data_IF_511787010342
#
_entry.id   IF_511787010342
#
_cell.length_a   1.000
_cell.length_b   1.000
_cell.length_c   1.000
_cell.angle_alpha   90.00
_cell.angle_beta   90.00
_cell.angle_gamma   90.00
#
_symmetry.space_group_name_H-M   'P 1'
#
loop_
_entity.id
_entity.type
_entity.pdbx_description
1 polymer ?
#
# COMPACT_ATOMS: atom_id res chain seq x y z
N UNK A 1 -40.84 34.43 17.13
CA UNK A 1 -39.80 34.07 16.42
C UNK A 1 -39.29 33.08 18.18
N UNK A 2 -39.14 33.89 19.56
CA UNK A 2 -39.21 33.31 20.78
C UNK A 2 -39.33 32.26 20.79
N UNK A 3 -40.76 31.66 20.42
CA UNK A 3 -41.17 30.47 21.16
C UNK A 3 -40.32 29.02 20.44
N UNK A 4 -39.88 29.25 19.18
CA UNK A 4 -39.20 28.15 18.17
C UNK A 4 -37.68 27.93 19.05
N UNK A 5 -37.51 29.51 19.04
CA UNK A 5 -35.69 29.48 19.94
C UNK A 5 -36.05 28.68 21.53
N UNK A 6 -36.75 28.97 22.08
CA UNK A 6 -37.25 28.40 23.68
C UNK A 6 -37.59 26.63 23.46
N UNK A 7 -37.81 26.50 22.36
CA UNK A 7 -38.18 25.00 21.93
C UNK A 7 -36.71 24.47 21.54
N UNK A 8 -35.94 24.59 20.54
CA UNK A 8 -35.15 24.37 19.70
C UNK A 8 -33.94 23.54 21.02
N UNK A 9 -34.06 24.69 22.52
CA UNK A 9 -32.89 23.97 23.30
C UNK A 9 -32.95 23.32 23.67
N UNK A 10 -34.39 22.06 23.74
CA UNK A 10 -34.54 20.91 23.87
C UNK A 10 -34.66 20.06 23.10
N UNK A 11 -34.69 20.08 21.85
CA UNK A 11 -34.52 19.40 20.88
C UNK A 11 -33.15 18.54 21.33
N UNK A 12 -31.85 19.17 21.33
CA UNK A 12 -30.32 18.03 21.19
C UNK A 12 -30.99 17.10 22.58
N UNK A 13 -31.33 17.47 24.13
CA UNK A 13 -31.38 16.67 24.92
C UNK A 13 -32.25 15.71 24.85
N UNK A 14 -33.66 15.87 24.07
CA UNK A 14 -34.56 15.17 24.09
C UNK A 14 -34.42 13.94 22.63
N UNK A 15 -33.30 14.52 21.68
CA UNK A 15 -32.97 13.54 20.87
C UNK A 15 -31.96 12.26 21.51
N UNK A 16 -31.32 13.25 22.20
CA UNK A 16 -29.95 12.73 23.03
C UNK A 16 -30.44 10.88 23.98
N UNK A 17 -31.36 11.93 25.21
CA UNK A 17 -32.04 10.80 26.17
C UNK A 17 -33.21 9.92 25.02
N UNK A 18 -34.00 10.10 24.13
CA UNK A 18 -34.03 9.44 23.56
C UNK A 18 -33.59 8.04 22.60
N UNK A 19 -32.23 9.23 22.21
CA UNK A 19 -31.83 7.77 21.34
C UNK A 19 -30.82 6.60 22.43
N UNK A 20 -30.70 7.23 23.26
CA UNK A 20 -29.63 6.44 24.50
C UNK A 20 -29.82 5.27 24.77
N UNK A 21 -31.09 5.12 25.15
CA UNK A 21 -31.61 3.89 25.31
C UNK A 21 -31.82 3.09 24.54
N UNK A 22 -31.94 3.31 22.71
CA UNK A 22 -32.17 2.74 21.92
C UNK A 22 -30.69 2.30 21.37
N UNK A 23 -29.33 2.84 21.50
CA UNK A 23 -28.49 2.62 21.32
C UNK A 23 -27.75 2.00 22.16
N UNK A 24 -27.86 1.90 23.40
CA UNK A 24 -27.35 0.79 24.15
C UNK A 24 -28.38 -0.40 24.63
N UNK A 25 -29.53 -0.63 23.78
CA UNK A 25 -30.33 -1.78 23.88
C UNK A 25 -29.19 -2.62 22.42
N UNK A 26 -29.27 -1.70 21.64
CA UNK A 26 -28.30 -2.65 20.21
C UNK A 26 -26.98 -3.03 20.20
N UNK A 27 -26.61 -2.34 21.57
CA UNK A 27 -25.04 -2.61 21.85
C UNK A 27 -25.08 -3.40 22.57
N UNK A 28 -26.28 -4.11 23.54
CA UNK A 28 -26.02 -5.14 24.23
C UNK A 28 -26.73 -6.74 23.73
N UNK A 29 -27.16 -6.27 22.35
CA UNK A 29 -28.06 -7.07 21.79
C UNK A 29 -26.71 -7.77 20.79
N UNK A 30 -25.56 -7.26 20.13
CA UNK A 30 -24.32 -7.96 19.67
C UNK A 30 -23.30 -8.65 20.20
N UNK A 31 -23.05 -9.51 19.52
CA UNK A 31 -22.38 -10.71 19.92
C UNK A 31 -20.92 -9.93 20.97
N UNK A 32 -20.69 -8.77 20.34
CA UNK A 32 -19.54 -8.38 21.19
C UNK A 32 -19.71 -7.48 21.76
N UNK A 33 -21.08 -7.19 22.42
CA UNK A 33 -21.67 -6.71 23.54
C UNK A 33 -21.17 -6.79 25.12
N UNK A 34 -20.24 -8.25 24.98
CA UNK A 34 -20.18 -8.40 26.44
C UNK A 34 -19.29 -7.19 27.57
N UNK A 35 -19.91 -7.05 28.43
CA UNK A 35 -18.90 -6.20 29.80
C UNK A 35 -17.76 -6.85 29.66
N UNK A 36 -16.52 -6.82 29.86
CA UNK A 36 -15.39 -7.04 30.39
C UNK A 36 -15.52 -7.82 31.76
N UNK A 37 -15.00 -8.78 31.91
CA UNK A 37 -15.18 -9.96 33.56
C UNK A 37 -14.77 -8.08 34.70
N UNK A 38 -15.42 -8.62 35.58
CA UNK A 38 -15.42 -7.54 36.80
C UNK A 38 -14.00 -8.21 38.03
N UNK A 39 -13.24 -7.40 37.34
CA UNK A 39 -12.03 -7.67 37.80
C UNK A 39 -11.04 -6.68 38.25
N UNK A 40 -9.52 -6.69 38.81
CA UNK A 40 -8.84 -5.60 39.63
C UNK A 40 -8.31 -4.40 38.66
N UNK A 41 -9.15 -5.03 37.46
CA UNK A 41 -8.48 -3.71 35.61
C UNK A 41 -9.65 -2.69 36.09
N UNK A 42 -10.43 -3.15 37.10
CA UNK A 42 -11.92 -1.95 36.95
C UNK A 42 -10.80 -1.00 37.84
N UNK A 43 -9.88 -1.04 38.65
CA UNK A 43 -9.26 -0.09 39.26
C UNK A 43 -8.20 1.00 38.80
N UNK A 44 -7.56 -0.05 37.18
CA UNK A 44 -6.71 0.47 36.72
C UNK A 44 -7.36 1.08 35.34
N UNK A 45 -8.93 1.46 34.93
CA UNK A 45 -9.29 1.77 34.29
C UNK A 45 -9.75 0.84 32.84
N UNK A 46 -9.23 0.14 32.93
CA UNK A 46 -9.11 -1.27 31.75
C UNK A 46 -10.42 -1.68 31.46
N UNK A 47 -11.17 -1.97 32.30
CA UNK A 47 -12.73 -2.27 32.26
C UNK A 47 -13.40 -1.17 31.24
N UNK A 48 -13.11 0.17 31.79
CA UNK A 48 -13.86 1.43 31.28
C UNK A 48 -13.32 1.52 29.55
N UNK A 49 -12.15 1.53 29.64
CA UNK A 49 -11.29 1.43 28.21
C UNK A 49 -11.74 0.68 27.19
N UNK A 50 -11.77 -0.51 27.73
CA UNK A 50 -12.45 -1.59 26.79
C UNK A 50 -14.16 -1.59 26.54
N UNK A 51 -14.68 -0.88 27.47
CA UNK A 51 -16.00 -0.65 27.47
C UNK A 51 -16.06 0.65 26.21
N UNK A 52 -15.58 1.73 26.77
CA UNK A 52 -15.29 2.67 25.51
C UNK A 52 -15.27 2.21 24.10
N UNK A 53 -14.16 1.59 23.98
CA UNK A 53 -13.43 1.03 22.79
C UNK A 53 -14.73 0.37 22.05
N UNK A 54 -14.93 -0.93 22.97
CA UNK A 54 -16.20 -1.38 22.47
C UNK A 54 -17.38 -0.59 22.09
N UNK A 55 -18.18 0.33 22.91
CA UNK A 55 -19.21 1.38 22.39
C UNK A 55 -18.99 2.24 21.55
N UNK A 56 -17.70 2.60 21.71
CA UNK A 56 -17.35 3.24 20.04
C UNK A 56 -17.59 2.88 18.98
N UNK A 57 -16.96 1.52 18.66
CA UNK A 57 -17.09 0.62 17.46
C UNK A 57 -18.17 0.11 16.99
N UNK A 58 -19.22 -0.30 18.51
CA UNK A 58 -20.51 -1.06 18.16
C UNK A 58 -21.60 -0.45 18.04
N UNK A 59 -21.58 1.00 17.78
CA UNK A 59 -23.07 1.64 17.97
C UNK A 59 -23.45 1.55 16.57
N UNK A 60 -24.91 1.55 16.60
CA UNK A 60 -25.78 0.54 15.74
C UNK A 60 -25.34 1.62 13.94
N UNK A 61 -25.69 3.53 14.36
CA UNK A 61 -25.24 4.31 13.53
C UNK A 61 -23.85 4.94 13.01
N UNK A 62 -23.38 4.09 13.84
CA UNK A 62 -21.94 4.90 13.58
C UNK A 62 -20.98 4.66 12.13
N UNK A 63 -21.21 3.78 11.19
CA UNK A 63 -20.67 3.91 10.05
C UNK A 63 -21.89 4.83 9.06
N UNK A 64 -22.79 4.88 9.11
CA UNK A 64 -23.59 5.45 8.46
C UNK A 64 -23.77 7.05 8.65
N UNK A 65 -23.54 7.55 9.90
CA UNK A 65 -23.16 8.79 10.37
C UNK A 65 -21.13 8.90 10.05
N UNK A 66 -20.77 8.35 9.95
CA UNK A 66 -19.12 8.48 9.84
C UNK A 66 -19.61 8.64 8.28
N UNK A 67 -20.38 8.08 7.23
CA UNK A 67 -20.46 8.39 5.48
C UNK A 67 -21.18 9.80 5.90
N UNK A 68 -21.88 9.76 5.98
CA UNK A 68 -22.71 11.30 5.82
C UNK A 68 -22.00 12.93 6.25
N UNK A 69 -21.52 12.51 7.78
CA UNK A 69 -20.76 13.70 7.73
C UNK A 69 -19.26 13.36 6.83
N UNK A 70 -18.77 12.55 6.90
CA UNK A 70 -17.75 12.40 6.02
C UNK A 70 -17.66 13.01 4.45
N UNK A 71 -19.03 12.53 4.34
CA UNK A 71 -19.67 12.95 2.89
C UNK A 71 -19.78 14.40 2.76
N UNK A 72 -20.38 14.80 3.54
CA UNK A 72 -21.05 16.40 4.02
C UNK A 72 -19.32 17.54 4.04
N UNK A 73 -18.41 16.80 4.75
CA UNK A 73 -16.74 17.33 4.66
C UNK A 73 -16.30 17.47 3.49
N UNK A 74 -16.10 15.95 3.04
CA UNK A 74 -15.73 16.20 1.33
C UNK A 74 -16.49 17.03 0.24
N UNK A 75 -17.84 17.50 0.28
CA UNK A 75 -19.04 18.52 -0.61
C UNK A 75 -18.60 19.68 0.13
N UNK A 76 -18.73 19.91 1.29
CA UNK A 76 -18.40 21.56 1.75
C UNK A 76 -17.02 21.90 1.52
N UNK A 77 -15.83 21.03 1.78
CA UNK A 77 -14.80 21.55 1.99
C UNK A 77 -14.17 20.91 1.43
N UNK A 78 -13.95 20.27 0.28
CA UNK A 78 -12.99 19.31 -0.18
C UNK A 78 -12.08 18.57 0.66
N UNK A 79 -12.51 17.93 1.93
CA UNK A 79 -11.42 16.89 2.10
C UNK A 79 -12.14 16.09 3.09
N UNK A 80 -11.40 15.00 3.22
CA UNK A 80 -11.45 13.49 3.31
C UNK A 80 -10.97 13.87 5.19
N UNK A 81 -10.97 12.47 5.51
CA UNK A 81 -10.73 12.58 6.89
C UNK A 81 -9.03 12.20 6.93
N UNK A 82 -8.44 12.23 8.40
CA UNK A 82 -6.68 12.03 8.65
C UNK A 82 -6.58 10.90 7.76
N UNK A 83 -5.69 10.44 6.40
CA UNK A 83 -5.10 9.90 5.83
C UNK A 83 -5.18 9.95 4.70
N UNK A 84 -6.29 10.70 3.95
CA UNK A 84 -6.43 11.22 2.77
C UNK A 84 -6.59 12.71 2.15
N UNK A 85 -6.13 12.60 1.20
CA UNK A 85 -6.10 14.27 0.55
C UNK A 85 -7.08 14.12 -0.68
N UNK A 86 -8.19 15.11 -0.74
CA UNK A 86 -8.86 15.13 -1.61
C UNK A 86 -7.94 16.04 -2.81
N UNK A 87 -8.07 15.67 -3.94
CA UNK A 87 -7.56 15.97 -5.70
C UNK A 87 -8.97 16.50 -6.11
N UNK A 88 -9.17 16.73 -7.17
CA UNK A 88 -10.28 17.24 -8.66
C UNK A 88 -10.83 15.94 -9.07
N UNK A 89 -11.98 16.04 -9.50
CA UNK A 89 -12.42 14.77 -10.05
C UNK A 89 -12.86 13.70 -9.57
N UNK A 90 -12.43 13.72 -8.34
CA UNK A 90 -13.20 12.57 -7.62
C UNK A 90 -12.05 11.93 -7.33
N UNK A 91 -10.58 12.02 -7.57
CA UNK A 91 -8.85 12.04 -7.19
C UNK A 91 -8.96 11.96 -5.69
N UNK A 92 -8.36 10.97 -5.16
CA UNK A 92 -8.07 10.60 -3.12
C UNK A 92 -6.72 10.31 -3.92
N UNK A 93 -6.03 11.02 -2.81
CA UNK A 93 -4.50 10.92 -2.54
C UNK A 93 -4.13 10.06 -1.06
N UNK A 94 -3.15 9.22 -0.68
CA UNK A 94 -2.61 9.16 0.39
C UNK A 94 -2.00 10.19 0.97
N UNK A 95 -2.54 10.58 2.28
CA UNK A 95 -1.58 11.54 3.15
C UNK A 95 -0.29 11.49 3.63
N UNK A 96 0.39 9.92 3.41
CA UNK A 96 1.36 9.39 3.18
C UNK A 96 2.02 10.21 2.81
N UNK A 97 2.12 10.69 1.39
CA UNK A 97 2.76 11.27 0.46
C UNK A 97 3.38 12.86 0.84
N UNK A 98 2.52 13.03 2.09
CA UNK A 98 2.75 14.47 2.38
C UNK A 98 2.94 14.71 3.69
N UNK A 99 3.73 13.92 3.93
CA UNK A 99 4.72 13.64 5.40
C UNK A 99 5.68 15.05 4.99
N UNK A 100 6.15 15.52 5.85
CA UNK A 100 6.88 16.33 5.56
C UNK A 100 8.45 15.65 5.76
N UNK A 101 9.62 16.71 4.67
CA UNK A 101 10.89 15.81 4.52
C UNK A 101 11.63 15.45 5.90
N UNK A 102 12.24 14.28 5.53
CA UNK A 102 13.14 13.65 6.68
C UNK A 102 14.72 14.56 6.51
N UNK A 103 15.25 14.74 7.68
CA UNK A 103 16.78 14.91 7.75
C UNK A 103 17.45 14.46 6.39
N UNK A 104 16.83 14.14 5.47
CA UNK A 104 17.88 13.33 4.13
C UNK A 104 17.54 12.25 4.08
N UNK A 105 18.35 11.14 2.50
CA UNK A 105 18.09 9.75 2.71
C UNK A 105 19.43 9.05 3.24
N UNK A 106 19.88 9.87 3.46
CA UNK A 106 21.31 9.35 4.33
C UNK A 106 20.86 7.68 4.79
N UNK A 107 21.01 7.67 6.12
CA UNK A 107 20.33 6.57 6.38
C UNK A 107 19.32 5.60 5.63
N UNK A 108 18.36 5.97 5.35
CA UNK A 108 17.59 4.87 4.06
C UNK A 108 18.65 4.74 2.97
N UNK A 109 20.15 5.28 2.64
CA UNK A 109 20.42 4.92 1.65
C UNK A 109 21.98 4.00 1.61
N UNK A 110 21.85 4.26 3.41
CA UNK A 110 23.21 3.11 4.22
C UNK A 110 22.48 2.00 4.60
N UNK A 111 21.31 1.95 5.13
CA UNK A 111 20.02 0.83 5.26
C UNK A 111 20.22 -0.45 4.11
N UNK A 112 19.47 0.38 2.65
CA UNK A 112 19.98 -0.06 1.61
C UNK A 112 21.07 -0.89 1.35
N UNK A 113 22.10 -0.42 1.23
CA UNK A 113 23.55 -0.74 1.01
C UNK A 113 23.72 -1.82 1.74
N UNK A 114 23.41 -1.89 3.02
CA UNK A 114 23.75 -3.14 4.13
C UNK A 114 22.49 -4.19 3.27
N UNK A 115 21.67 -3.58 3.17
CA UNK A 115 20.70 -5.08 2.24
C UNK A 115 20.92 -5.35 0.91
N UNK A 116 21.94 -4.90 0.35
CA UNK A 116 22.45 -5.01 -0.97
C UNK A 116 23.98 -6.12 -0.70
N UNK A 117 24.65 -5.85 0.19
CA UNK A 117 25.90 -6.31 0.29
C UNK A 117 25.31 -7.88 1.19
N UNK A 118 24.63 -8.09 1.81
CA UNK A 118 24.09 -9.22 2.60
C UNK A 118 23.57 -10.08 1.14
N UNK A 119 22.47 -9.49 0.36
CA UNK A 119 22.40 -10.24 -0.87
C UNK A 119 23.40 -10.67 -2.01
N UNK A 120 24.46 -9.36 -1.99
CA UNK A 120 25.82 -10.01 -2.52
C UNK A 120 26.54 -11.31 -2.50
N UNK A 121 26.64 -10.96 -1.03
CA UNK A 121 27.06 -12.42 -0.02
C UNK A 121 26.68 -13.82 -0.34
N UNK A 122 25.76 -13.50 -0.76
CA UNK A 122 24.53 -14.70 -1.49
C UNK A 122 24.83 -15.08 -2.71
N UNK A 123 25.57 -14.27 -3.63
CA UNK A 123 25.18 -14.49 -5.11
C UNK A 123 24.14 -13.89 -5.80
N UNK A 124 23.12 -13.02 -5.04
CA UNK A 124 22.12 -12.05 -5.59
C UNK A 124 22.30 -11.11 -6.14
N UNK A 125 21.95 -10.60 -6.94
CA UNK A 125 22.41 -8.87 -7.20
C UNK A 125 20.99 -8.10 -6.78
N UNK A 126 20.88 -6.71 -6.00
CA UNK A 126 19.33 -6.33 -5.98
C UNK A 126 19.58 -5.45 -7.02
N UNK A 127 18.23 -5.09 -7.45
CA UNK A 127 17.51 -4.58 -8.36
C UNK A 127 16.46 -3.39 -7.37
N UNK A 128 16.51 -1.90 -7.42
CA UNK A 128 15.64 -1.79 -6.60
C UNK A 128 14.58 -0.82 -8.01
N UNK A 129 13.47 -0.89 -7.41
CA UNK A 129 12.27 -0.69 -8.59
C UNK A 129 11.39 0.35 -7.48
N UNK A 130 12.02 1.55 -7.45
CA UNK A 130 10.77 2.54 -6.96
C UNK A 130 9.53 3.14 -7.60
N UNK A 131 8.66 2.95 -6.96
CA UNK A 131 7.26 3.67 -7.58
C UNK A 131 7.33 5.18 -7.02
N UNK A 132 7.50 5.99 -8.07
CA UNK A 132 7.03 7.38 -7.87
C UNK A 132 5.34 7.36 -6.68
N UNK A 133 5.81 8.83 -6.16
CA UNK A 133 4.22 9.12 -5.92
C UNK A 133 3.27 9.07 -6.40
N UNK A 134 1.71 8.88 -6.42
CA UNK A 134 0.87 8.87 -7.13
C UNK A 134 0.43 10.32 -7.55
N UNK A 135 0.65 11.67 -6.35
CA UNK A 135 0.26 12.61 -6.67
C UNK A 135 1.98 14.13 -7.29
N UNK A 136 2.62 12.97 -7.66
CA UNK A 136 3.74 13.40 -8.70
C UNK A 136 2.99 13.10 -10.19
N UNK A 137 2.87 11.85 -9.94
CA UNK A 137 2.22 10.93 -11.30
C UNK A 137 1.02 11.52 -12.43
N UNK A 138 0.06 12.10 -11.35
CA UNK A 138 -1.60 12.61 -11.27
C UNK A 138 -1.18 14.03 -10.96
N UNK A 139 -0.32 15.16 -10.90
CA UNK A 139 -0.29 16.32 -10.53
C UNK A 139 -1.02 17.19 -11.45
N UNK A 140 -1.95 16.92 -12.19
CA UNK A 140 -2.98 17.59 -12.66
C UNK A 140 -4.22 17.54 -11.86
N UNK A 141 -4.04 15.81 -11.10
CA UNK A 141 -5.58 16.15 -10.24
C UNK A 141 -5.07 16.55 -9.05
N UNK A 142 -4.28 16.84 -8.83
CA UNK A 142 -3.57 17.33 -7.54
C UNK A 142 -4.20 18.68 -7.24
N UNK A 143 -4.34 19.40 -6.12
CA UNK A 143 -4.41 20.39 -5.46
C UNK A 143 -3.36 20.99 -4.65
N UNK A 144 -2.34 20.83 -4.93
CA UNK A 144 -1.22 20.73 -4.20
C UNK A 144 0.39 20.92 -4.81
N UNK A 145 0.31 21.19 -6.18
CA UNK A 145 1.68 21.68 -7.16
C UNK A 145 2.60 21.52 -6.63
N UNK A 146 2.91 22.47 -5.40
CA UNK A 146 4.30 22.56 -4.65
C UNK A 146 4.43 20.98 -4.19
N UNK A 147 3.80 20.15 -3.66
CA UNK A 147 3.63 19.01 -2.98
C UNK A 147 4.35 18.13 -4.10
N UNK A 148 3.48 18.07 -5.42
CA UNK A 148 3.61 17.34 -6.36
C UNK A 148 5.30 17.42 -6.80
N UNK A 149 5.66 18.67 -7.11
CA UNK A 149 7.34 19.30 -7.55
C UNK A 149 8.22 19.06 -6.28
N UNK A 150 8.08 18.77 -5.11
CA UNK A 150 8.62 18.21 -3.98
C UNK A 150 9.03 16.58 -4.54
N UNK A 151 7.72 16.02 -4.23
CA UNK A 151 7.81 14.50 -4.45
C UNK A 151 8.70 13.98 -6.11
N UNK A 152 8.35 14.39 -6.89
CA UNK A 152 9.02 14.92 -8.14
C UNK A 152 11.10 14.88 -7.82
N UNK A 153 11.03 16.49 -7.01
CA UNK A 153 11.90 15.95 -7.05
C UNK A 153 12.79 15.06 -5.61
N UNK A 154 12.48 14.65 -4.97
CA UNK A 154 12.49 13.25 -4.28
C UNK A 154 12.63 12.00 -4.66
N UNK A 155 12.17 11.53 -5.61
CA UNK A 155 12.60 10.94 -6.71
C UNK A 155 13.61 11.14 -7.11
N UNK A 156 13.97 12.00 -8.13
CA UNK A 156 15.29 11.95 -8.63
C UNK A 156 16.66 11.98 -7.74
N UNK A 157 16.29 12.77 -6.29
CA UNK A 157 17.30 12.78 -5.46
C UNK A 157 17.51 10.92 -5.04
N UNK A 158 16.38 10.61 -4.84
CA UNK A 158 16.54 8.94 -4.23
C UNK A 158 17.38 8.26 -5.42
N UNK A 159 17.05 8.06 -6.78
CA UNK A 159 17.85 7.77 -8.12
C UNK A 159 19.21 8.15 -7.96
N UNK A 160 19.51 9.65 -7.22
CA UNK A 160 20.68 9.89 -7.87
C UNK A 160 21.59 9.19 -6.59
N UNK A 161 20.62 9.26 -5.35
CA UNK A 161 21.43 8.84 -3.92
C UNK A 161 21.73 7.02 -4.03
N UNK A 162 21.09 6.26 -4.91
CA UNK A 162 20.94 4.53 -5.24
C UNK A 162 22.42 4.85 -6.22
N UNK A 163 22.46 5.76 -6.95
CA UNK A 163 23.30 5.43 -8.28
C UNK A 163 24.83 5.90 -7.57
N UNK A 164 24.91 6.91 -6.69
CA UNK A 164 25.58 7.49 -6.40
C UNK A 164 26.44 6.18 -5.51
N UNK A 165 25.63 5.46 -4.59
CA UNK A 165 25.98 3.84 -4.13
C UNK A 165 26.34 2.97 -4.77
N UNK A 166 26.18 3.12 -5.93
CA UNK A 166 26.53 2.08 -7.20
C UNK A 166 25.36 0.44 -6.56
N UNK A 167 24.17 1.20 -6.50
CA UNK A 167 22.75 0.18 -6.02
C UNK A 167 22.18 0.53 -7.49
N UNK A 168 22.14 -0.48 -7.91
CA UNK A 168 21.07 -0.73 -9.44
C UNK A 168 19.55 -0.11 -9.23
N UNK A 169 19.37 0.58 -10.21
CA UNK A 169 17.78 1.30 -9.82
C UNK A 169 17.12 1.34 -11.27
N UNK A 170 15.41 0.99 -11.20
CA UNK A 170 15.38 1.29 -12.62
C UNK A 170 14.22 2.37 -12.70
N UNK A 171 14.67 3.42 -13.27
CA UNK A 171 13.42 4.70 -13.66
C UNK A 171 12.28 4.60 -13.92
N UNK A 172 11.04 4.44 -12.96
CA UNK A 172 9.72 4.37 -13.53
C UNK A 172 9.05 5.57 -14.06
N UNK A 173 9.82 6.73 -13.46
CA UNK A 173 9.07 7.66 -13.53
C UNK A 173 8.80 7.80 -14.97
N UNK A 174 9.35 8.22 -15.47
CA UNK A 174 9.18 8.86 -17.14
C UNK A 174 8.10 7.75 -17.65
N UNK A 175 8.24 5.87 -17.49
CA UNK A 175 7.14 5.59 -18.06
C UNK A 175 5.78 5.29 -17.54
N UNK A 176 5.69 5.88 -16.33
CA UNK A 176 4.35 5.99 -15.44
C UNK A 176 3.82 7.33 -16.17
N UNK A 177 4.31 8.29 -15.84
CA UNK A 177 4.26 9.83 -16.87
C UNK A 177 3.86 9.30 -18.05
N UNK A 178 4.39 9.06 -19.56
CA UNK A 178 3.71 8.55 -20.83
C UNK A 178 2.55 7.64 -20.95
N UNK A 179 2.20 6.56 -19.47
CA UNK A 179 1.38 6.13 -19.44
C UNK A 179 0.20 6.86 -18.92
N UNK A 180 0.07 8.07 -18.44
CA UNK A 180 -0.73 9.22 -18.29
C UNK A 180 -1.81 8.61 -17.61
N UNK A 181 -3.17 9.57 -17.12
CA UNK A 181 -4.35 8.85 -15.48
C UNK A 181 -4.75 7.35 -15.76
N UNK A 182 -4.39 6.59 -16.57
CA UNK A 182 -4.15 5.43 -16.57
C UNK A 182 -3.13 4.74 -15.37
N UNK A 183 -2.25 5.17 -14.93
CA UNK A 183 -1.12 4.91 -14.29
C UNK A 183 -1.34 4.33 -12.58
N UNK A 184 -2.19 5.06 -12.20
CA UNK A 184 -2.89 5.09 -11.05
C UNK A 184 -4.22 4.86 -10.73
N UNK A 185 -5.36 3.52 -9.62
CA UNK A 185 -6.45 3.64 -9.86
C UNK A 185 -7.28 5.29 -9.08
N UNK A 186 -7.98 6.66 -9.08
CA UNK A 186 -8.69 7.58 -9.28
C UNK A 186 -8.63 7.38 -7.37
N UNK A 187 -8.98 6.16 -6.85
CA UNK A 187 -9.76 6.46 -5.26
C UNK A 187 -8.76 5.67 -4.84
N UNK A 188 -7.73 4.35 -4.85
CA UNK A 188 -6.94 3.74 -4.74
C UNK A 188 -5.61 4.15 -4.47
N UNK A 189 -5.05 3.63 -3.43
CA UNK A 189 -3.83 4.09 -2.90
C UNK A 189 -2.64 3.68 -4.41
N UNK A 190 -3.08 2.35 -5.23
CA UNK A 190 -2.09 1.46 -5.84
C UNK A 190 -2.26 2.24 -7.64
N UNK A 191 -1.44 1.75 -8.31
CA UNK A 191 -1.51 1.59 -9.34
C UNK A 191 -2.43 0.92 -10.34
N UNK A 192 -2.98 0.90 -11.35
CA UNK A 192 -3.43 0.18 -12.37
C UNK A 192 -2.97 -0.88 -13.05
N UNK A 193 -3.54 -2.15 -13.12
CA UNK A 193 -2.97 -3.33 -13.75
C UNK A 193 -2.11 -2.66 -15.11
N UNK A 194 -2.39 -1.47 -15.66
CA UNK A 194 -1.80 -0.93 -17.16
C UNK A 194 -0.78 -0.11 -16.52
N UNK A 195 -0.40 0.34 -15.11
CA UNK A 195 0.65 1.19 -14.98
C UNK A 195 1.54 0.11 -14.37
N UNK A 196 1.39 -1.11 -13.31
CA UNK A 196 2.48 -2.34 -13.18
C UNK A 196 2.69 -2.94 -14.22
N UNK A 197 2.06 -2.70 -15.28
CA UNK A 197 2.93 -3.69 -16.79
C UNK A 197 3.26 -2.51 -17.24
N UNK A 198 3.24 -1.57 -17.42
CA UNK A 198 4.70 -0.62 -17.45
C UNK A 198 5.85 -0.32 -16.92
N UNK A 199 5.74 -0.66 -15.44
CA UNK A 199 6.73 -0.20 -14.70
C UNK A 199 7.41 -2.01 -14.96
N UNK A 200 6.48 -2.78 -15.01
CA UNK A 200 7.28 -4.49 -15.52
C UNK A 200 8.09 -4.23 -16.95
N UNK A 201 7.92 -3.14 -17.74
CA UNK A 201 8.28 -3.35 -18.91
C UNK A 201 9.71 -2.34 -19.09
N UNK A 202 9.50 -1.53 -17.73
CA UNK A 202 10.56 -0.36 -17.66
C UNK A 202 11.81 -1.11 -16.67
N UNK A 203 11.47 -2.41 -16.23
CA UNK A 203 12.13 -2.98 -15.69
C UNK A 203 13.25 -3.72 -16.84
N UNK A 204 11.75 -4.56 -17.79
CA UNK A 204 12.88 -5.50 -18.93
C UNK A 204 13.83 -4.74 -19.88
N UNK A 205 13.11 -3.44 -20.07
CA UNK A 205 14.03 -2.25 -20.84
C UNK A 205 15.15 -1.64 -20.02
N UNK A 206 15.47 -1.92 -18.76
CA UNK A 206 16.12 -1.11 -18.09
C UNK A 206 18.10 -1.95 -18.53
N UNK A 207 17.86 -2.86 -18.96
CA UNK A 207 19.43 -4.00 -19.20
C UNK A 207 19.66 -4.30 -18.15
N UNK A 208 18.95 -4.40 -16.96
CA UNK A 208 19.84 -4.52 -15.44
C UNK A 208 19.10 -6.06 -15.26
N UNK A 209 18.36 -6.88 -15.78
CA UNK A 209 18.02 -8.19 -15.64
C UNK A 209 18.02 -8.85 -17.46
N UNK A 210 18.60 -9.52 -17.64
CA UNK A 210 18.77 -10.18 -18.64
C UNK A 210 17.20 -11.50 -18.99
N UNK A 211 16.44 -10.55 -19.59
CA UNK A 211 15.35 -11.66 -20.11
C UNK A 211 15.79 -13.19 -20.24
N UNK A 212 14.82 -13.78 -19.73
CA UNK A 212 14.65 -15.28 -20.08
C UNK A 212 14.65 -15.64 -21.24
N UNK A 213 13.77 -17.02 -21.69
CA UNK A 213 13.78 -17.75 -22.95
C UNK A 213 12.33 -18.14 -22.86
N UNK A 214 11.59 -18.28 -21.56
CA UNK A 214 10.66 -19.13 -20.56
C UNK A 214 9.42 -18.77 -21.75
N UNK A 215 8.77 -19.40 -22.31
CA UNK A 215 7.19 -19.84 -22.50
C UNK A 215 6.46 -19.62 -21.12
N UNK A 216 5.31 -18.17 -21.76
CA UNK A 216 4.52 -18.06 -20.26
C UNK A 216 3.12 -17.80 -21.13
N UNK A 217 2.73 -18.47 -20.15
CA UNK A 217 0.90 -18.90 -20.82
C UNK A 217 0.14 -17.77 -20.15
N UNK A 218 -0.56 -16.93 -20.67
CA UNK A 218 -1.12 -16.04 -19.42
C UNK A 218 -3.38 -16.76 -19.79
N UNK A 219 -3.75 -16.44 -18.26
CA UNK A 219 -4.98 -16.64 -17.90
C UNK A 219 -5.72 -15.45 -17.25
N UNK A 220 -6.61 -15.08 -18.13
CA UNK A 220 -7.77 -14.01 -17.50
C UNK A 220 -8.14 -14.69 -16.09
N UNK A 221 -8.40 -13.36 -15.21
CA UNK A 221 -9.06 -14.06 -14.24
C UNK A 221 -10.74 -12.82 -14.22
N UNK A 222 -11.34 -13.53 -13.63
CA UNK A 222 -12.76 -12.54 -13.94
C UNK A 222 -12.30 -11.34 -12.72
N UNK A 223 -13.03 -10.41 -13.72
CA UNK A 223 -13.67 -8.93 -13.77
C UNK A 223 -14.27 -8.79 -12.10
N UNK A 224 -12.90 -7.68 -11.42
CA UNK A 224 -13.65 -7.74 -10.17
C UNK A 224 -13.81 -6.32 -10.18
N UNK A 225 -15.26 -5.46 -9.01
CA UNK A 225 -15.46 -4.62 -8.97
C UNK A 225 -14.59 -4.67 -7.45
N UNK A 226 -13.89 -2.99 -7.66
CA UNK A 226 -12.48 -2.55 -6.69
C UNK A 226 -13.43 -0.83 -6.06
N UNK A 227 -13.43 -1.07 -4.42
CA UNK A 227 -13.94 0.40 -4.27
C UNK A 227 -12.14 0.24 -3.23
N UNK A 228 -11.95 1.96 -4.02
CA UNK A 228 -10.74 2.13 -3.65
C UNK A 228 -10.51 2.43 -1.89
N UNK A 229 -9.11 2.04 -1.56
CA UNK A 229 -9.01 1.90 0.22
C UNK A 229 -9.16 3.58 0.12
N UNK A 230 -8.55 4.55 -0.16
CA UNK A 230 -8.97 5.75 0.65
C UNK A 230 -10.22 6.13 -0.13
N UNK A 231 -11.25 5.58 0.02
CA UNK A 231 -12.39 5.84 -0.38
C UNK A 231 -13.28 5.83 1.26
N UNK A 232 -12.85 4.95 2.04
CA UNK A 232 -13.28 4.46 3.60
C UNK A 232 -13.02 6.05 3.83
N UNK A 233 -11.62 6.36 3.84
CA UNK A 233 -11.16 8.14 4.55
C UNK A 233 -12.07 9.37 4.20
N UNK A 234 -13.12 8.90 3.22
CA UNK A 234 -14.07 9.90 2.79
C UNK A 234 -15.53 9.62 3.61
N UNK A 235 -16.10 8.29 3.13
CA UNK A 235 -17.43 8.15 3.37
C UNK A 235 -17.43 6.71 3.51
N UNK A 236 -18.57 6.36 3.13
CA UNK A 236 -18.97 4.57 3.15
C UNK A 236 -19.14 4.34 1.15
N UNK A 237 -19.40 3.14 1.05
CA UNK A 237 -19.12 2.37 -0.22
C UNK A 237 -20.82 2.72 -0.43
N UNK A 238 -21.51 2.39 0.18
CA UNK A 238 -23.21 2.71 -0.07
C UNK A 238 -23.14 4.71 -0.77
N UNK A 239 -22.23 5.70 -0.28
CA UNK A 239 -22.64 6.65 -0.80
C UNK A 239 -21.38 7.58 -1.38
N UNK A 240 -20.18 6.44 -1.67
CA UNK A 240 -19.35 6.75 -2.19
C UNK A 240 -19.30 7.22 -4.03
N UNK A 241 -20.64 6.55 -4.25
CA UNK A 241 -21.11 6.68 -5.65
C UNK A 241 -21.81 8.09 -6.08
N UNK A 242 -22.49 8.56 -5.29
CA UNK A 242 -22.79 9.87 -5.21
C UNK A 242 -22.29 10.90 -4.65
N UNK A 243 -21.44 10.59 -4.72
CA UNK A 243 -20.20 11.92 -4.15
C UNK A 243 -18.87 11.96 -5.60
N UNK A 244 -19.46 10.77 -6.51
CA UNK A 244 -18.06 10.64 -8.18
C UNK A 244 -17.27 10.06 -7.50
N UNK A 245 -17.14 9.34 -6.46
CA UNK A 245 -16.25 8.37 -5.87
C UNK A 245 -16.42 6.49 -6.23
N UNK A 246 -16.82 6.25 -7.83
CA UNK A 246 -17.14 5.16 -8.03
C UNK A 246 -16.51 4.24 -7.68
N UNK A 247 -17.00 2.99 -7.85
CA UNK A 247 -16.06 1.46 -7.57
C UNK A 247 -15.14 1.61 -9.36
N UNK A 248 -13.60 1.18 -8.89
CA UNK A 248 -13.54 1.17 -10.33
C UNK A 248 -13.55 -0.59 -10.86
N UNK A 249 -13.44 -1.10 -11.91
CA UNK A 249 -12.96 -2.29 -12.54
C UNK A 249 -11.90 -2.84 -12.75
N UNK A 250 -11.53 -3.55 -12.21
CA UNK A 250 -9.83 -4.48 -12.40
C UNK A 250 -10.02 -5.71 -12.78
N UNK A 251 -9.40 -6.20 -13.98
CA UNK A 251 -9.27 -7.38 -14.73
C UNK A 251 -7.90 -7.80 -14.48
N UNK A 252 -7.61 -8.88 -13.60
CA UNK A 252 -6.42 -9.46 -13.07
C UNK A 252 -6.06 -10.51 -14.23
N UNK A 253 -4.81 -10.96 -14.43
CA UNK A 253 -4.62 -12.01 -15.21
C UNK A 253 -3.52 -12.98 -14.25
N UNK A 254 -3.47 -14.19 -14.43
CA UNK A 254 -2.15 -15.11 -14.26
C UNK A 254 -1.41 -15.51 -14.86
N UNK A 255 -0.05 -15.32 -14.46
CA UNK A 255 0.73 -15.70 -16.09
C UNK A 255 1.70 -16.61 -15.25
N UNK A 256 1.78 -18.02 -15.98
CA UNK A 256 2.72 -18.94 -15.64
C UNK A 256 3.69 -19.77 -16.41
N UNK A 257 4.98 -20.17 -16.30
CA UNK A 257 5.88 -20.37 -17.03
C UNK A 257 4.97 -22.01 -17.46
N UNK A 258 5.27 -22.50 -19.20
CA UNK A 258 5.11 -23.19 -19.83
C UNK A 258 6.24 -24.64 -19.30
N UNK A 259 5.83 -25.56 -18.37
CA UNK A 259 6.88 -26.56 -18.15
C UNK A 259 7.00 -26.96 -19.63
N UNK A 260 8.63 -27.46 -19.59
CA UNK A 260 8.99 -27.89 -21.19
C UNK A 260 8.87 -29.68 -20.40
N UNK A 261 8.34 -30.39 -21.40
CA UNK A 261 7.85 -32.08 -20.26
C UNK A 261 9.54 -33.02 -20.96
N UNK A 262 10.63 -32.15 -20.95
CA UNK A 262 11.33 -32.75 -20.89
C UNK A 262 11.82 -33.54 -19.64
N UNK A 263 11.77 -34.81 -19.69
CA UNK A 263 11.99 -35.64 -18.47
C UNK A 263 13.25 -35.95 -17.70
N UNK A 264 14.17 -35.11 -18.38
CA UNK A 264 15.35 -34.63 -17.55
C UNK A 264 15.11 -34.26 -16.65
N UNK A 265 14.66 -32.73 -16.56
CA UNK A 265 14.24 -31.55 -15.31
C UNK A 265 13.55 -32.14 -14.37
N UNK A 266 12.07 -33.15 -14.40
CA UNK A 266 11.77 -33.20 -13.09
C UNK A 266 11.86 -34.03 -11.99
N UNK A 267 13.55 -33.95 -11.76
CA UNK A 267 14.25 -34.41 -10.95
C UNK A 267 15.33 -33.34 -10.07
N UNK A 268 15.34 -31.99 -11.63
CA UNK A 268 16.31 -31.40 -11.18
C UNK A 268 15.83 -30.08 -9.96
N UNK A 269 16.38 -29.36 -9.05
CA UNK A 269 16.19 -28.35 -8.02
C UNK A 269 15.65 -27.38 -8.92
N UNK A 270 14.68 -26.86 -9.05
CA UNK A 270 13.88 -25.61 -10.04
C UNK A 270 14.67 -24.19 -8.89
N UNK A 271 15.40 -24.14 -9.31
CA UNK A 271 15.74 -22.90 -8.86
C UNK A 271 15.13 -21.41 -9.39
N UNK A 272 14.54 -20.83 -8.50
CA UNK A 272 14.13 -19.60 -9.68
C UNK A 272 15.18 -18.39 -9.11
N UNK A 273 15.34 -17.99 -10.22
CA UNK A 273 16.29 -17.30 -10.82
C UNK A 273 16.30 -15.71 -9.95
N UNK A 274 14.37 -14.85 -10.25
CA UNK A 274 14.28 -13.92 -10.30
C UNK A 274 13.23 -13.95 -8.44
N UNK A 275 13.26 -13.10 -7.60
CA UNK A 275 12.92 -12.83 -6.79
C UNK A 275 11.93 -11.63 -6.55
N UNK A 276 10.94 -11.04 -6.25
CA UNK A 276 10.27 -9.67 -6.58
C UNK A 276 10.22 -9.93 -4.71
N UNK A 277 10.43 -8.82 -3.87
CA UNK A 277 10.32 -8.10 -2.54
C UNK A 277 9.48 -6.82 -2.94
N UNK A 278 8.74 -6.24 -1.94
CA UNK A 278 8.01 -5.15 -1.56
C UNK A 278 6.77 -5.05 -1.10
N UNK A 279 6.03 -4.50 -1.37
CA UNK A 279 4.48 -3.79 -0.72
C UNK A 279 2.93 -4.26 -1.10
N UNK A 280 2.13 -3.88 -0.86
CA UNK A 280 0.92 -4.00 -1.14
C UNK A 280 0.77 -4.05 -3.07
N UNK A 281 1.57 -2.82 -3.61
CA UNK A 281 1.88 -2.65 -5.12
C UNK A 281 2.11 -4.52 -5.42
N UNK A 282 3.43 -4.87 -4.80
CA UNK A 282 3.78 -6.29 -5.20
C UNK A 282 2.88 -7.16 -4.93
N UNK A 283 2.34 -7.71 -3.85
CA UNK A 283 2.08 -8.71 -3.03
C UNK A 283 0.34 -8.97 -3.29
N UNK A 284 -0.51 -7.84 -3.96
CA UNK A 284 -2.42 -7.76 -4.35
C UNK A 284 -1.95 -8.36 -5.54
N UNK A 285 -2.85 -9.76 -5.48
CA UNK A 285 -2.89 -10.26 -7.37
C UNK A 285 -3.63 -9.49 -7.71
N UNK A 286 -4.11 -8.75 -7.80
CA UNK A 286 -5.25 -7.58 -8.36
C UNK A 286 -4.77 -6.65 -9.50
N UNK A 287 -3.85 -6.41 -9.34
CA UNK A 287 -2.58 -5.53 -9.48
C UNK A 287 -1.75 -6.52 -10.91
N UNK A 288 -1.78 -7.41 -10.64
CA UNK A 288 -0.77 -8.61 -11.36
C UNK A 288 0.68 -7.98 -11.91
N UNK A 289 1.11 -7.70 -10.89
CA UNK A 289 2.62 -6.79 -10.87
C UNK A 289 3.86 -8.08 -11.12
N UNK A 290 3.54 -9.18 -10.38
CA UNK A 290 4.57 -10.02 -10.84
C UNK A 290 4.20 -10.80 -12.22
N UNK A 291 3.13 -11.31 -12.36
CA UNK A 291 2.61 -11.70 -13.32
C UNK A 291 3.25 -11.02 -14.66
N UNK A 292 3.02 -9.62 -14.82
CA UNK A 292 3.76 -8.80 -15.60
C UNK A 292 5.14 -9.00 -15.93
N UNK A 293 6.17 -8.96 -14.62
CA UNK A 293 7.54 -8.88 -14.68
C UNK A 293 7.78 -10.85 -15.34
N UNK A 294 7.10 -11.45 -14.97
CA UNK A 294 7.21 -13.00 -15.43
C UNK A 294 7.30 -12.58 -17.65
N UNK A 295 5.98 -11.82 -17.85
CA UNK A 295 6.20 -12.00 -19.28
C UNK A 295 6.58 -10.93 -20.03
N UNK A 296 7.55 -9.54 -18.85
CA UNK A 296 8.15 -8.67 -19.75
C UNK A 296 9.52 -9.34 -19.55
N UNK A 297 10.06 -10.22 -18.50
CA UNK A 297 11.50 -11.00 -18.83
C UNK A 297 11.74 -12.18 -18.85
N UNK A 298 10.52 -12.83 -19.44
CA UNK A 298 10.12 -14.30 -20.27
C UNK A 298 11.04 -15.30 -18.98
N UNK A 299 10.85 -15.12 -18.04
CA UNK A 299 11.10 -15.84 -16.92
C UNK A 299 10.33 -16.21 -15.72
N UNK A 300 10.59 -17.45 -15.06
CA UNK A 300 9.84 -16.81 -13.33
C UNK A 300 10.53 -16.18 -12.57
N UNK A 301 8.93 -15.78 -11.77
CA UNK A 301 9.41 -14.92 -10.58
C UNK A 301 8.72 -15.07 -9.11
N UNK A 302 9.48 -15.67 -8.25
CA UNK A 302 9.11 -15.50 -7.27
C UNK A 302 8.50 -14.63 -6.66
N UNK A 303 6.97 -14.26 -6.13
CA UNK A 303 6.41 -13.11 -5.24
C UNK A 303 6.57 -13.21 -3.42
N UNK A 304 7.33 -12.80 -3.04
CA UNK A 304 7.58 -12.72 -1.80
C UNK A 304 7.19 -11.65 -1.00
N UNK A 305 6.71 -10.32 -1.71
CA UNK A 305 6.37 -9.22 -1.09
C UNK A 305 4.78 -9.30 -0.39
N UNK A 306 4.84 -8.50 0.33
CA UNK A 306 3.54 -8.62 1.75
C UNK A 306 2.80 -7.15 1.72
N UNK A 307 1.62 -7.56 2.16
CA UNK A 307 0.64 -6.30 2.19
C UNK A 307 0.63 -5.63 3.59
N UNK A 308 0.22 -4.58 3.42
CA UNK A 308 0.39 -3.40 4.87
C UNK A 308 1.61 -3.85 5.79
N UNK A 309 2.44 -4.53 5.59
CA UNK A 309 4.08 -4.76 5.85
C UNK A 309 5.17 -3.46 5.68
N UNK A 310 4.81 -2.65 4.33
CA UNK A 310 5.94 -1.51 4.54
C UNK A 310 6.41 -2.48 3.29
N UNK A 311 7.66 -1.73 2.76
CA UNK A 311 8.72 -2.40 1.70
C UNK A 311 9.72 -3.12 3.02
N UNK A 312 9.93 -2.51 4.29
CA UNK A 312 11.46 -3.10 5.18
C UNK A 312 11.61 -4.57 5.27
N UNK A 313 10.09 -4.85 5.88
CA UNK A 313 9.42 -5.77 6.94
C UNK A 313 9.78 -7.14 5.83
N UNK A 314 8.84 -7.01 4.80
CA UNK A 314 9.40 -8.54 3.69
C UNK A 314 10.55 -8.79 3.03
N UNK A 315 11.77 -7.50 3.15
CA UNK A 315 12.98 -7.47 2.86
C UNK A 315 13.94 -8.39 4.09
N UNK A 316 13.43 -7.99 4.86
CA UNK A 316 14.47 -8.62 6.06
C UNK A 316 13.31 -10.01 6.58
N UNK A 317 12.35 -10.44 6.51
CA UNK A 317 11.88 -11.66 6.69
C UNK A 317 12.61 -12.85 5.66
N UNK A 318 12.89 -12.19 4.21
CA UNK A 318 13.48 -12.77 3.08
C UNK A 318 14.83 -13.30 3.20
N UNK A 319 15.63 -11.92 3.81
CA UNK A 319 16.68 -12.35 4.59
C UNK A 319 17.23 -13.44 5.19
N UNK A 320 15.75 -13.31 6.15
CA UNK A 320 16.26 -14.41 7.47
C UNK A 320 15.73 -15.57 6.85
N UNK A 321 15.10 -15.89 5.74
CA UNK A 321 14.42 -17.11 4.77
C UNK A 321 15.39 -18.35 4.54
N UNK A 322 14.97 -19.38 5.14
CA UNK A 322 15.52 -20.40 4.12
C UNK A 322 15.68 -20.77 2.73
N UNK A 323 14.95 -20.14 2.17
CA UNK A 323 14.73 -19.93 0.51
C UNK A 323 16.05 -19.21 0.21
N UNK A 324 16.69 -18.27 0.73
CA UNK A 324 17.90 -17.29 0.38
C UNK A 324 18.96 -17.93 0.90
N UNK A 325 18.86 -18.83 2.07
CA UNK A 325 19.71 -19.72 2.35
C UNK A 325 20.28 -21.04 1.89
N UNK A 326 19.55 -21.53 1.30
CA UNK A 326 18.78 -23.07 0.55
C UNK A 326 19.35 -22.37 -1.14
N UNK A 327 18.52 -21.68 -1.50
CA UNK A 327 18.62 -21.84 -2.76
C UNK A 327 19.02 -20.23 -3.27
N UNK A 328 19.83 -19.25 -3.30
CA UNK A 328 19.44 -17.69 -3.58
C UNK A 328 19.47 -17.85 -4.76
N UNK A 329 18.75 -16.89 -5.01
CA UNK A 329 17.60 -16.62 -6.74
C UNK A 329 19.54 -15.21 -7.49
N UNK A 330 19.34 -15.25 -8.44
CA UNK A 330 20.64 -14.29 -9.24
C UNK A 330 20.24 -13.10 -8.79
N UNK A 331 19.06 -12.79 -9.32
CA UNK A 331 18.78 -11.41 -8.97
C UNK A 331 17.05 -11.56 -7.41
N UNK A 332 17.53 -10.39 -7.09
CA UNK A 332 16.38 -9.58 -6.13
C UNK A 332 15.89 -8.63 -6.50
N UNK A 333 14.34 -8.00 -7.31
CA UNK A 333 13.40 -6.91 -7.26
C UNK A 333 12.82 -6.24 -6.20
N UNK A 334 13.30 -5.31 -6.02
CA UNK A 334 13.35 -4.74 -4.55
C UNK A 334 11.68 -3.39 -5.31
N UNK A 335 11.19 -3.65 -5.07
CA UNK A 335 9.47 -3.10 -5.17
C UNK A 335 9.64 -1.72 -4.85
N UNK A 336 9.50 -0.19 -4.08
CA UNK A 336 9.48 0.58 -3.21
C UNK A 336 8.59 1.70 -3.64
N UNK A 337 7.39 2.42 -3.00
CA UNK A 337 6.69 3.36 -3.23
C UNK A 337 7.53 4.53 -2.52
N UNK A 338 7.53 5.70 -3.01
CA UNK A 338 8.36 7.05 -2.74
C UNK A 338 7.99 7.13 -1.48
N UNK A 339 6.70 6.81 -1.05
CA UNK A 339 5.87 7.54 -0.13
C UNK A 339 7.12 7.32 1.63
N UNK A 340 7.60 6.11 1.40
CA UNK A 340 8.18 5.78 2.33
C UNK A 340 9.42 5.54 3.08
N UNK A 341 10.09 6.58 2.17
CA UNK A 341 11.10 7.38 2.58
C UNK A 341 11.15 8.78 3.53
N UNK A 342 9.90 8.91 3.76
CA UNK A 342 9.22 10.08 4.24
C UNK A 342 8.82 9.59 5.96
N UNK A 343 9.03 8.10 6.48
CA UNK A 343 8.51 7.34 7.26
C UNK A 343 9.30 7.20 7.99
N UNK A 344 9.59 8.42 9.04
CA UNK A 344 10.61 8.19 9.99
C UNK A 344 10.87 6.48 10.81
N UNK A 345 9.52 5.74 11.05
CA UNK A 345 9.36 4.62 11.85
C UNK A 345 10.41 3.87 11.18
N UNK A 346 10.29 3.75 9.90
CA UNK A 346 11.13 3.00 9.15
C UNK A 346 12.71 2.64 9.13
N UNK A 347 13.31 4.11 9.61
CA UNK A 347 14.31 4.58 9.20
C UNK A 347 15.45 4.96 10.21
N UNK A 348 14.85 5.34 11.46
CA UNK A 348 15.65 5.54 12.87
C UNK A 348 16.02 4.20 13.35
N UNK A 349 15.49 3.20 13.24
CA UNK A 349 16.75 2.02 13.40
C UNK A 349 17.33 1.69 12.73
N UNK A 350 18.62 1.47 12.95
CA UNK A 350 19.95 1.19 12.06
C UNK A 350 19.35 -0.71 11.97
N UNK A 351 19.32 -1.42 10.84
CA UNK A 351 19.06 -2.96 11.32
C UNK A 351 20.08 -3.28 11.94
N UNK A 352 19.27 -4.04 13.29
CA UNK A 352 20.44 -4.71 14.10
C UNK A 352 21.38 -5.36 13.51
N UNK A 353 22.93 -5.29 13.99
CA UNK A 353 23.40 -6.36 13.49
C UNK A 353 23.34 -7.60 13.63
N UNK A 354 22.44 -7.90 15.30
CA UNK A 354 21.48 -9.22 15.30
C UNK A 354 20.84 -9.27 14.63
N UNK A 355 20.08 -8.73 14.29
CA UNK A 355 18.37 -9.17 13.40
C UNK A 355 19.36 -9.98 11.42
N UNK A 356 20.65 -8.63 11.59
CA UNK A 356 21.22 -9.16 10.19
C UNK A 356 22.09 -10.24 10.58
N UNK A 357 22.63 -10.86 11.62
CA UNK A 357 23.89 -11.87 11.95
C UNK A 357 22.66 -13.05 12.46
N UNK A 358 21.13 -12.49 12.69
CA UNK A 358 20.39 -14.03 13.13
C UNK A 358 20.07 -14.50 12.16
N UNK A 359 20.36 -13.87 10.92
CA UNK A 359 20.02 -14.84 9.37
C UNK A 359 21.09 -15.00 8.75
N UNK A 360 22.08 -15.60 9.34
CA UNK A 360 23.41 -16.31 9.14
C UNK A 360 23.34 -17.40 9.86
#
# INVERSE_FOLDING_TARGET
>A
MQTIYRMSRYILPVVFFGYAPFANLAYFEEPGGKLAPFDLGVLKGTLTASFDTAYKTSMPHRDASIGLIGAARYVLAGEGRKGVIAGKDGWLFTAEEARPPTDGLGATLDQIGAIRRQLASRGATLVMVPVPAKMDIEAGKADTPQLSAYLEQLYGEFLGGLKRAGIDAVDTRGALLAQGEHAFFATDTHWTIAGAKTVAQAVAASGLIEPGQAEITVKDMPLQTLTGDLVSYVTTDAIAPLLGLSPEHVAPYEASVVESADLGDLFGPQTIDIVLIGTSYSANPNWSFAEALKLSLKSDVLNAAAQGQGPVKPMLDYLASDGLRDAPPKIVIWEFPLRYLTDPALWTKPLDPVELASAN
#
